data_IF_407158218898
#
_entry.id   IF_407158218898
#
_cell.length_a   1.000
_cell.length_b   1.000
_cell.length_c   1.000
_cell.angle_alpha   90.00
_cell.angle_beta   90.00
_cell.angle_gamma   90.00
#
_symmetry.space_group_name_H-M   'P 1'
#
loop_
_entity.id
_entity.type
_entity.pdbx_description
1 polymer ?
#
# COMPACT_ATOMS: atom_id res chain seq x y z
N UNK A 1 -3.68 1.75 10.96
CA UNK A 1 -4.32 3.15 9.88
C UNK A 1 -3.47 4.11 10.39
N UNK A 2 -2.78 4.94 10.17
CA UNK A 2 -1.82 5.77 10.09
C UNK A 2 -2.46 7.26 10.10
N UNK A 3 -3.29 7.55 9.87
CA UNK A 3 -4.40 8.58 9.84
C UNK A 3 -5.25 8.98 10.31
N UNK A 4 -5.59 10.08 11.20
CA UNK A 4 -6.87 10.35 11.98
C UNK A 4 -7.95 11.01 11.02
N UNK A 5 -9.20 11.15 11.38
CA UNK A 5 -10.06 11.50 10.66
C UNK A 5 -9.86 13.25 10.14
N UNK A 6 -9.28 14.06 11.04
CA UNK A 6 -9.01 15.57 10.58
C UNK A 6 -7.21 15.48 9.40
N UNK A 7 -6.70 14.86 9.80
CA UNK A 7 -6.23 14.28 8.72
C UNK A 7 -6.61 14.25 7.22
N UNK A 8 -7.10 12.96 7.00
CA UNK A 8 -7.85 12.56 5.84
C UNK A 8 -8.65 13.96 5.19
N UNK A 9 -9.17 15.01 6.40
CA UNK A 9 -10.14 15.99 5.49
C UNK A 9 -9.14 17.14 5.23
N UNK A 10 -7.84 17.25 5.39
CA UNK A 10 -7.02 17.65 5.21
C UNK A 10 -6.30 17.28 3.66
N UNK A 11 -6.07 16.17 3.54
CA UNK A 11 -5.30 15.11 2.43
C UNK A 11 -6.53 15.75 1.42
N UNK A 12 -7.32 15.10 1.50
CA UNK A 12 -8.76 15.52 0.56
C UNK A 12 -8.67 16.68 0.12
N UNK A 13 -8.98 18.00 0.67
CA UNK A 13 -8.37 19.11 0.17
C UNK A 13 -7.17 19.33 -0.70
N UNK A 14 -6.07 18.87 -0.42
CA UNK A 14 -4.71 19.10 -1.26
C UNK A 14 -5.08 18.24 -2.31
N UNK A 15 -5.06 16.89 -2.12
CA UNK A 15 -5.91 16.48 -3.22
C UNK A 15 -6.63 16.86 -4.30
N UNK A 16 -7.90 17.59 -3.67
CA UNK A 16 -8.55 18.30 -5.03
C UNK A 16 -8.25 19.38 -5.39
N UNK A 17 -7.01 19.93 -4.81
CA UNK A 17 -6.30 20.95 -5.41
C UNK A 17 -5.04 20.42 -6.48
N UNK A 18 -4.63 19.58 -6.19
CA UNK A 18 -3.82 18.88 -6.97
C UNK A 18 -4.22 18.50 -7.98
N UNK A 19 -5.41 17.73 -8.18
CA UNK A 19 -6.15 17.15 -9.30
C UNK A 19 -6.64 18.02 -9.87
N UNK A 20 -6.64 19.14 -9.64
CA UNK A 20 -7.44 20.39 -10.62
C UNK A 20 -6.57 20.79 -11.17
N UNK A 21 -5.21 20.92 -11.30
CA UNK A 21 -4.22 21.51 -12.13
C UNK A 21 -4.12 22.71 -12.46
N UNK A 22 -4.13 22.68 -13.85
CA UNK A 22 -3.94 24.37 -13.99
C UNK A 22 -5.21 25.53 -13.80
N UNK A 23 -6.33 24.64 -14.07
CA UNK A 23 -7.67 25.13 -14.48
C UNK A 23 -8.14 25.61 -13.13
N UNK A 24 -8.74 27.13 -13.15
CA UNK A 24 -9.36 27.94 -11.85
C UNK A 24 -10.64 26.85 -11.80
N UNK A 25 -10.92 26.65 -10.10
CA UNK A 25 -12.27 26.57 -9.32
C UNK A 25 -12.99 26.69 -10.66
N UNK A 26 -13.66 28.37 -11.14
CA UNK A 26 -15.03 27.96 -11.95
C UNK A 26 -14.37 27.01 -12.95
N UNK A 27 -13.28 27.39 -13.47
CA UNK A 27 -13.52 26.29 -15.07
C UNK A 27 -14.06 24.71 -14.62
N UNK A 28 -13.28 24.67 -13.53
CA UNK A 28 -13.45 22.72 -13.06
C UNK A 28 -14.84 22.65 -12.87
N UNK A 29 -15.60 22.95 -12.06
CA UNK A 29 -16.79 23.31 -11.62
C UNK A 29 -17.73 23.52 -13.14
N UNK A 30 -18.00 24.46 -13.98
CA UNK A 30 -18.39 24.46 -15.34
C UNK A 30 -18.20 23.00 -15.75
N UNK A 31 -16.93 22.57 -16.95
CA UNK A 31 -16.53 20.98 -16.86
C UNK A 31 -17.25 20.29 -16.32
N UNK A 32 -17.28 20.14 -14.99
CA UNK A 32 -18.11 18.72 -14.46
C UNK A 32 -19.46 19.19 -14.07
N UNK A 33 -20.31 20.31 -15.34
CA UNK A 33 -21.12 20.66 -15.31
C UNK A 33 -22.18 21.13 -13.69
N UNK A 34 -21.44 21.62 -13.37
CA UNK A 34 -22.02 22.65 -11.78
C UNK A 34 -22.46 24.23 -12.67
N UNK A 35 -24.04 24.13 -11.95
CA UNK A 35 -23.61 25.75 -11.85
C UNK A 35 -23.19 26.48 -10.90
N UNK A 36 -22.57 25.95 -9.65
CA UNK A 36 -22.06 26.56 -8.82
C UNK A 36 -20.31 26.52 -8.79
N UNK A 37 -19.76 26.75 -8.25
CA UNK A 37 -18.35 26.82 -7.44
C UNK A 37 -18.21 25.56 -6.65
N UNK A 38 -18.23 24.17 -7.27
CA UNK A 38 -17.85 23.47 -6.42
C UNK A 38 -16.33 23.18 -6.14
N UNK A 39 -15.63 23.38 -6.41
CA UNK A 39 -13.95 23.26 -6.41
C UNK A 39 -14.05 24.03 -5.10
N UNK A 40 -14.59 25.23 -4.78
CA UNK A 40 -13.91 25.79 -3.84
C UNK A 40 -14.30 25.52 -2.75
N UNK A 41 -15.74 24.64 -2.62
CA UNK A 41 -16.04 23.89 -1.06
C UNK A 41 -15.60 22.53 -1.09
N UNK A 42 -14.45 22.02 -2.33
CA UNK A 42 -13.43 21.47 -2.10
C UNK A 42 -12.20 21.49 -1.33
N UNK A 43 -11.65 22.29 -2.18
CA UNK A 43 -10.71 22.48 -1.71
C UNK A 43 -10.49 23.91 -0.11
N UNK A 44 -11.46 23.75 0.02
CA UNK A 44 -11.48 24.86 1.38
C UNK A 44 -12.33 23.75 2.53
N UNK A 45 -12.97 22.80 2.12
CA UNK A 45 -12.98 21.41 2.96
C UNK A 45 -14.50 21.75 3.74
N UNK A 46 -15.28 22.93 2.96
CA UNK A 46 -16.37 23.04 3.04
C UNK A 46 -17.97 21.68 2.60
N UNK A 47 -17.63 21.16 1.47
CA UNK A 47 -17.69 19.65 1.18
C UNK A 47 -16.91 18.98 0.63
N UNK A 48 -17.33 17.81 0.20
CA UNK A 48 -15.96 16.89 -0.76
C UNK A 48 -16.69 16.17 -2.03
N UNK A 49 -15.95 15.81 -3.15
CA UNK A 49 -16.10 15.32 -3.94
C UNK A 49 -16.82 13.56 -3.79
N UNK A 50 -17.51 12.85 -4.08
CA UNK A 50 -17.64 11.54 -4.49
C UNK A 50 -16.41 11.07 -5.16
N UNK A 51 -16.19 9.70 -5.16
CA UNK A 51 -14.75 8.60 -5.98
C UNK A 51 -15.30 9.13 -6.99
N UNK A 52 -16.90 8.33 -7.58
CA UNK A 52 -16.77 9.07 -9.20
C UNK A 52 -16.97 10.12 -9.69
N UNK A 53 -16.87 11.62 -9.43
CA UNK A 53 -16.52 12.41 -9.39
C UNK A 53 -15.32 13.14 -9.49
N UNK A 54 -14.41 12.37 -8.72
CA UNK A 54 -13.08 12.48 -8.48
C UNK A 54 -12.12 11.77 -10.12
N UNK A 55 -12.93 10.75 -9.94
CA UNK A 55 -12.53 9.77 -11.61
C UNK A 55 -12.82 11.06 -12.45
N UNK A 56 -13.99 11.35 -12.81
CA UNK A 56 -14.19 12.25 -13.60
C UNK A 56 -12.94 13.04 -14.05
N UNK A 57 -12.56 13.98 -12.80
CA UNK A 57 -11.67 15.11 -12.68
C UNK A 57 -10.20 14.43 -13.21
N UNK A 58 -10.01 13.03 -12.72
CA UNK A 58 -8.81 12.65 -13.04
C UNK A 58 -8.88 12.01 -14.32
N UNK A 59 -9.88 11.79 -15.39
CA UNK A 59 -10.00 11.42 -16.52
C UNK A 59 -9.43 12.91 -17.73
N UNK A 60 -10.46 14.06 -16.96
CA UNK A 60 -10.47 15.27 -17.67
C UNK A 60 -8.40 15.68 -17.53
N UNK A 61 -7.79 15.34 -16.95
CA UNK A 61 -6.36 15.45 -16.69
C UNK A 61 -5.63 14.27 -17.99
N UNK A 62 -6.48 13.47 -18.41
CA UNK A 62 -5.78 12.17 -19.42
C UNK A 62 -5.16 10.92 -18.54
N UNK A 63 -5.57 11.15 -17.31
CA UNK A 63 -5.45 9.64 -16.50
C UNK A 63 -6.39 8.44 -16.98
N UNK A 64 -5.65 7.38 -17.54
CA UNK A 64 -6.20 6.46 -17.47
C UNK A 64 -6.94 5.48 -16.46
N UNK A 65 -8.01 6.12 -15.93
CA UNK A 65 -8.37 5.66 -14.62
C UNK A 65 -8.61 4.29 -14.48
N UNK A 66 -9.27 3.51 -15.47
CA UNK A 66 -9.05 1.99 -15.42
C UNK A 66 -7.62 1.23 -15.63
N UNK A 67 -7.28 1.56 -16.46
CA UNK A 67 -5.44 0.84 -16.25
C UNK A 67 -4.61 0.98 -14.52
N UNK A 68 -4.91 2.63 -14.31
CA UNK A 68 -3.86 2.93 -12.69
C UNK A 68 -5.05 2.14 -11.69
N UNK A 69 -6.47 1.92 -11.85
CA UNK A 69 -6.88 1.08 -10.86
C UNK A 69 -6.82 -0.50 -11.10
N UNK A 70 -6.86 -1.21 -12.14
CA UNK A 70 -6.70 -2.45 -12.41
C UNK A 70 -5.24 -2.70 -11.90
N UNK A 71 -4.41 -1.85 -12.24
CA UNK A 71 -2.86 -1.80 -11.73
C UNK A 71 -2.41 -1.87 -10.26
N UNK A 72 -3.56 -1.27 -9.35
CA UNK A 72 -3.75 -0.94 -8.02
C UNK A 72 -4.14 -2.20 -7.40
N UNK A 73 -5.14 -2.58 -7.67
CA UNK A 73 -5.55 -3.93 -7.28
C UNK A 73 -4.98 -4.83 -7.88
N UNK A 74 -4.56 -5.16 -8.84
CA UNK A 74 -3.42 -6.19 -9.37
C UNK A 74 -4.38 -6.92 -9.72
N UNK A 75 -5.46 -6.59 -10.90
CA UNK A 75 -6.13 -7.41 -11.26
C UNK A 75 -7.29 -7.05 -12.64
N UNK A 76 -6.47 -7.84 -13.84
CA UNK A 76 -6.55 -7.30 -15.66
C UNK A 76 -7.67 -7.77 -15.51
N UNK A 77 -8.45 -6.01 -16.25
CA UNK A 77 -10.24 -6.34 -16.88
C UNK A 77 -10.92 -6.38 -15.62
N UNK A 78 -10.55 -5.94 -13.96
CA UNK A 78 -11.37 -6.09 -12.98
C UNK A 78 -12.49 -4.66 -13.23
N UNK A 79 -12.61 -4.01 -13.87
CA UNK A 79 -12.94 -3.03 -14.05
C UNK A 79 -14.26 -3.00 -15.13
N UNK A 80 -13.98 -4.17 -15.94
CA UNK A 80 -14.81 -3.85 -17.34
C UNK A 80 -14.30 -2.73 -18.63
N UNK A 81 -14.27 -2.98 -19.83
CA UNK A 81 -13.48 -1.73 -20.80
C UNK A 81 -14.85 -0.95 -20.99
N UNK A 82 -15.97 -0.96 -20.51
CA UNK A 82 -17.43 -0.38 -21.43
C UNK A 82 -17.77 0.35 -20.32
N UNK A 83 -17.49 0.55 -18.78
CA UNK A 83 -17.90 0.75 -17.57
C UNK A 83 -17.51 2.14 -17.52
N UNK A 84 -17.95 3.49 -17.06
CA UNK A 84 -18.27 4.70 -17.59
C UNK A 84 -17.40 4.84 -16.08
N UNK A 85 -15.99 5.73 -15.93
CA UNK A 85 -15.39 6.22 -15.07
C UNK A 85 -16.38 7.14 -13.92
N UNK A 86 -17.50 7.11 -14.04
CA UNK A 86 -17.89 8.06 -13.60
C UNK A 86 -19.37 7.22 -12.84
N UNK A 87 -19.47 5.91 -13.35
CA UNK A 87 -20.42 5.02 -12.43
C UNK A 87 -19.87 4.55 -11.12
N UNK A 88 -21.22 4.41 -10.35
CA UNK A 88 -21.35 4.18 -9.48
C UNK A 88 -20.80 2.62 -9.03
N UNK A 89 -20.82 1.63 -10.21
CA UNK A 89 -21.25 0.25 -10.00
C UNK A 89 -19.10 0.09 -10.19
N UNK A 90 -18.47 1.14 -10.72
CA UNK A 90 -17.01 0.84 -10.72
C UNK A 90 -16.48 1.11 -9.33
N UNK A 91 -17.04 1.95 -8.59
CA UNK A 91 -16.29 2.34 -7.11
C UNK A 91 -17.02 1.38 -6.53
N UNK A 92 -18.33 0.81 -6.43
CA UNK A 92 -18.69 -0.09 -5.63
C UNK A 92 -17.88 -1.27 -6.10
N UNK A 93 -17.67 -1.72 -7.53
CA UNK A 93 -16.12 -2.60 -7.86
C UNK A 93 -14.80 -2.65 -7.18
N UNK A 94 -14.76 -1.87 -7.08
CA UNK A 94 -13.66 -1.18 -6.42
C UNK A 94 -13.68 -1.74 -5.04
N UNK A 95 -14.00 -0.78 -4.28
CA UNK A 95 -14.58 -1.39 -2.91
C UNK A 95 -14.53 -3.07 -2.46
N UNK A 96 -15.41 -3.81 -3.35
CA UNK A 96 -15.23 -5.09 -3.07
C UNK A 96 -14.15 -5.96 -3.29
N UNK A 97 -13.30 -5.07 -4.19
CA UNK A 97 -12.11 -6.19 -4.62
C UNK A 97 -10.61 -5.59 -3.39
N UNK A 98 -11.13 -4.45 -2.69
CA UNK A 98 -10.21 -3.51 -1.55
C UNK A 98 -10.71 -4.21 -0.08
N UNK A 99 -11.84 -4.44 -0.12
CA UNK A 99 -12.09 -4.77 0.93
C UNK A 99 -12.00 -6.38 1.43
N UNK A 100 -11.41 -7.39 0.13
CA UNK A 100 -10.83 -8.77 0.46
C UNK A 100 -11.24 -9.45 1.91
N UNK A 101 -11.31 -9.87 2.84
CA UNK A 101 -11.70 -10.36 3.72
C UNK A 101 -12.00 -10.02 5.05
N UNK A 102 -12.00 -8.66 5.15
CA UNK A 102 -12.19 -7.70 6.18
C UNK A 102 -14.10 -7.53 6.25
N UNK A 103 -14.50 -7.76 7.47
CA UNK A 103 -16.13 -7.76 7.90
C UNK A 103 -16.20 -5.96 8.04
N UNK A 104 -17.15 -5.57 7.84
CA UNK A 104 -18.08 -4.54 7.72
C UNK A 104 -17.52 -3.48 8.60
N UNK A 105 -18.07 -4.54 10.21
CA UNK A 105 -17.28 -4.14 11.36
C UNK A 105 -16.47 -3.66 11.71
N UNK A 106 -15.22 -4.51 11.19
CA UNK A 106 -13.98 -4.02 11.36
C UNK A 106 -13.71 -2.92 10.75
N UNK A 107 -14.01 -2.84 9.01
CA UNK A 107 -13.85 -1.81 8.51
C UNK A 107 -14.37 -0.38 9.07
N UNK A 108 -15.46 -0.41 9.94
CA UNK A 108 -16.20 0.36 10.51
C UNK A 108 -15.49 0.81 11.77
N UNK A 109 -14.94 0.21 12.57
CA UNK A 109 -14.23 0.38 13.74
C UNK A 109 -12.87 1.04 13.54
N UNK A 110 -12.64 1.00 12.22
CA UNK A 110 -10.65 1.64 12.00
C UNK A 110 -11.55 3.44 11.49
N UNK A 111 -12.28 3.14 10.48
CA UNK A 111 -12.63 4.44 10.05
C UNK A 111 -13.84 5.47 10.31
N UNK A 112 -14.44 5.07 11.54
CA UNK A 112 -15.47 5.65 12.47
C UNK A 112 -16.53 5.80 11.99
N UNK A 113 -17.31 4.55 11.14
CA UNK A 113 -18.39 4.29 10.73
C UNK A 113 -18.88 3.55 11.20
N UNK A 114 -20.69 3.01 11.27
CA UNK A 114 -21.08 1.84 11.39
C UNK A 114 -20.71 0.97 10.08
N UNK A 115 -21.01 -0.55 11.07
CA UNK A 115 -21.32 -1.50 10.08
C UNK A 115 -22.22 -1.40 8.67
N UNK A 116 -23.07 -0.76 9.13
CA UNK A 116 -24.11 -0.29 8.15
C UNK A 116 -23.62 0.63 7.25
N UNK A 117 -22.86 1.67 7.33
CA UNK A 117 -22.69 3.06 6.46
C UNK A 117 -21.57 1.86 5.65
N UNK A 118 -20.55 1.02 5.75
CA UNK A 118 -19.72 0.75 5.77
C UNK A 118 -20.52 -0.21 4.36
N UNK A 119 -20.97 -1.18 4.85
CA UNK A 119 -21.96 -2.40 3.82
C UNK A 119 -22.66 -1.20 2.43
N UNK A 120 -23.34 -0.04 2.59
CA UNK A 120 -23.53 0.59 1.73
C UNK A 120 -22.48 0.89 0.55
N UNK A 121 -21.88 1.68 1.47
CA UNK A 121 -20.56 2.23 0.48
C UNK A 121 -20.29 0.76 -0.32
N UNK A 122 -19.38 -0.32 0.58
CA UNK A 122 -19.37 -1.15 -0.51
C UNK A 122 -20.33 -1.89 -1.24
N UNK A 123 -21.75 -2.15 -1.17
CA UNK A 123 -22.57 -2.50 -2.12
C UNK A 123 -22.73 -1.08 -3.38
N UNK A 124 -22.03 -0.39 -3.17
CA UNK A 124 -22.55 0.48 -3.96
C UNK A 124 -23.70 1.62 -4.03
N UNK A 125 -24.74 1.09 -2.88
CA UNK A 125 -26.03 1.73 -2.38
C UNK A 125 -25.69 3.33 -2.19
N UNK A 126 -24.72 3.66 -1.31
CA UNK A 126 -24.48 5.09 -1.14
C UNK A 126 -22.96 5.44 -1.76
N UNK A 127 -22.40 6.40 -1.91
CA UNK A 127 -21.53 7.10 -2.55
C UNK A 127 -20.63 8.26 -1.21
N UNK A 128 -19.60 6.93 -1.13
CA UNK A 128 -18.84 8.03 -0.14
C UNK A 128 -18.23 9.08 -0.66
N UNK A 129 -17.86 10.00 0.44
CA UNK A 129 -17.24 11.31 -0.08
C UNK A 129 -15.59 11.07 0.32
N UNK A 130 -14.88 12.33 -0.48
CA UNK A 130 -13.20 11.52 -0.41
C UNK A 130 -12.75 11.31 0.45
N UNK A 131 -13.02 11.81 2.03
CA UNK A 131 -12.42 11.75 3.00
C UNK A 131 -12.49 10.09 3.68
N UNK A 132 -13.73 10.00 3.56
CA UNK A 132 -14.48 8.35 3.73
C UNK A 132 -13.71 7.15 2.52
N UNK A 133 -13.66 8.11 1.45
CA UNK A 133 -12.86 7.01 0.50
C UNK A 133 -10.83 6.50 0.60
N UNK A 134 -10.78 8.20 1.25
CA UNK A 134 -9.16 7.43 1.15
C UNK A 134 -9.26 6.71 2.98
N UNK A 135 -9.86 7.00 3.75
CA UNK A 135 -10.17 6.60 4.94
C UNK A 135 -10.03 4.58 4.85
N UNK A 136 -11.02 4.02 3.95
CA UNK A 136 -11.50 2.73 3.07
C UNK A 136 -10.09 2.58 2.78
N UNK A 137 -9.42 3.17 1.87
CA UNK A 137 -8.39 2.95 1.37
C UNK A 137 -7.23 2.50 2.05
N UNK A 138 -7.10 3.58 2.85
CA UNK A 138 -5.83 3.36 4.27
C UNK A 138 -6.41 2.23 5.19
N UNK A 139 -7.45 1.90 5.88
CA UNK A 139 -7.63 0.55 6.49
C UNK A 139 -7.90 -0.56 5.67
N UNK A 140 -8.41 -0.93 4.78
CA UNK A 140 -8.47 -2.31 3.63
C UNK A 140 -6.91 -2.31 3.19
N UNK A 141 -6.08 -1.22 2.59
CA UNK A 141 -4.96 -1.70 1.49
C UNK A 141 -3.87 -1.40 2.49
N UNK A 142 -3.59 -0.05 3.31
CA UNK A 142 -2.52 0.56 3.81
C UNK A 142 -1.85 0.92 2.92
N UNK A 143 -2.07 1.11 1.68
CA UNK A 143 -1.74 1.74 0.66
C UNK A 143 -2.03 3.24 0.25
N UNK A 144 -2.49 4.09 0.94
CA UNK A 144 -3.04 5.25 0.95
C UNK A 144 -2.25 6.04 -0.20
N UNK A 145 -1.11 6.67 0.01
CA UNK A 145 -0.14 6.79 -0.29
C UNK A 145 0.06 6.63 -2.16
N UNK A 146 0.07 5.48 -2.52
CA UNK A 146 0.23 4.76 -3.77
C UNK A 146 -1.58 5.15 -4.58
N UNK A 147 -2.31 4.83 -3.64
CA UNK A 147 -3.33 5.01 -4.33
C UNK A 147 -3.81 7.10 -4.59
N UNK A 148 -3.25 7.78 -3.78
CA UNK A 148 -2.99 9.25 -4.70
C UNK A 148 -2.54 9.42 -5.47
N UNK A 149 -1.26 8.57 -5.55
CA UNK A 149 0.26 9.00 -6.69
C UNK A 149 -0.34 7.80 -8.21
N UNK A 150 -2.01 7.23 -8.01
CA UNK A 150 -2.56 7.06 -9.35
C UNK A 150 -3.03 8.41 -10.09
N UNK A 151 -3.11 9.69 -9.42
CA UNK A 151 -3.74 10.69 -10.08
C UNK A 151 -2.61 11.95 -9.64
N UNK A 152 -2.38 11.63 -8.38
CA UNK A 152 -1.29 12.76 -8.14
C UNK A 152 0.16 12.47 -7.75
N UNK A 153 1.28 13.43 -8.28
CA UNK A 153 2.15 12.74 -7.12
C UNK A 153 2.36 13.13 -5.94
N UNK A 154 2.56 12.59 -5.07
CA UNK A 154 2.00 12.64 -3.13
C UNK A 154 3.31 13.64 -2.99
N UNK A 155 4.17 13.97 -3.52
CA UNK A 155 5.20 14.96 -3.24
C UNK A 155 4.69 16.64 -3.24
N UNK A 156 3.84 16.34 -4.10
CA UNK A 156 2.78 17.76 -4.18
C UNK A 156 1.86 17.92 -3.58
N UNK A 157 1.91 17.19 -2.32
CA UNK A 157 0.25 17.50 -1.65
C UNK A 157 1.20 17.57 -0.14
N UNK A 158 0.84 18.74 0.62
CA UNK A 158 1.30 19.03 2.08
C UNK A 158 1.13 18.18 2.81
N UNK A 159 0.22 17.94 3.15
CA UNK A 159 -0.62 16.73 4.32
C UNK A 159 0.12 15.55 3.90
N UNK A 160 0.91 15.70 3.38
CA UNK A 160 1.59 13.88 2.62
C UNK A 160 3.17 13.77 2.46
N UNK A 161 3.07 15.55 1.88
CA UNK A 161 4.71 15.38 1.64
C UNK A 161 5.84 14.49 2.29
N UNK A 162 5.55 14.90 3.26
CA UNK A 162 7.03 14.20 4.16
C UNK A 162 6.83 12.57 4.19
N UNK A 163 5.57 11.54 4.66
CA UNK A 163 5.27 11.08 4.72
C UNK A 163 5.45 9.75 3.50
N UNK A 164 5.21 10.63 2.09
CA UNK A 164 5.65 10.28 0.92
C UNK A 164 7.34 10.24 0.86
N UNK A 165 8.08 11.22 1.27
CA UNK A 165 9.28 11.40 1.35
C UNK A 165 10.06 9.95 1.90
N UNK A 166 9.53 9.80 3.46
CA UNK A 166 9.68 8.50 3.83
C UNK A 166 9.38 7.35 3.21
N UNK A 167 8.18 7.14 2.43
CA UNK A 167 8.20 6.20 1.76
C UNK A 167 9.11 5.64 0.46
N UNK A 168 9.37 6.77 -0.57
CA UNK A 168 10.09 6.54 -1.00
C UNK A 168 11.70 6.06 -0.82
N UNK A 169 12.36 7.07 0.55
CA UNK A 169 13.52 6.39 0.51
C UNK A 169 13.40 5.15 1.32
N UNK A 170 12.73 4.40 2.09
CA UNK A 170 12.86 3.09 2.52
C UNK A 170 12.44 2.41 1.30
N UNK A 171 12.04 2.72 0.17
CA UNK A 171 11.84 2.07 -1.11
C UNK A 171 13.50 1.90 -1.87
N UNK A 172 14.20 3.30 -1.81
CA UNK A 172 15.02 3.47 -2.21
C UNK A 172 16.58 2.64 -1.29
N UNK A 173 16.65 2.58 0.00
CA UNK A 173 17.36 1.77 0.66
C UNK A 173 16.89 0.04 0.51
N UNK A 174 15.84 -0.65 0.80
CA UNK A 174 15.49 -1.18 0.25
C UNK A 174 15.81 -2.50 -1.26
N UNK A 175 16.03 -1.12 -2.32
CA UNK A 175 16.60 -1.79 -3.23
C UNK A 175 17.81 -1.80 -3.60
N UNK A 176 18.87 -0.87 -2.66
CA UNK A 176 19.99 -0.54 -2.95
C UNK A 176 20.45 -1.42 -1.75
N UNK A 177 19.76 -1.95 -0.52
CA UNK A 177 20.45 -3.10 0.41
C UNK A 177 19.09 -4.23 0.89
N UNK A 178 19.01 -4.91 -0.12
CA UNK A 178 17.94 -5.32 0.58
C UNK A 178 17.65 -6.26 1.67
N UNK A 179 18.61 -6.44 2.15
CA UNK A 179 18.89 -7.11 3.86
C UNK A 179 18.46 -6.50 4.43
N UNK A 180 17.92 -5.01 4.48
CA UNK A 180 17.98 -3.94 5.05
C UNK A 180 16.58 -4.08 5.88
N UNK A 181 15.73 -4.22 5.02
CA UNK A 181 14.37 -5.06 5.82
C UNK A 181 14.28 -5.92 6.60
N UNK A 182 15.12 -7.01 6.67
CA UNK A 182 15.20 -7.94 7.46
C UNK A 182 15.57 -7.19 8.80
N UNK A 183 17.15 -6.83 8.32
CA UNK A 183 17.44 -5.91 9.57
C UNK A 183 16.91 -5.31 10.50
N UNK A 184 15.77 -4.36 9.75
CA UNK A 184 14.90 -3.89 10.25
C UNK A 184 13.63 -4.51 11.21
N UNK A 185 13.21 -5.61 10.58
CA UNK A 185 12.48 -6.54 11.20
C UNK A 185 13.09 -7.27 12.83
N UNK A 186 14.19 -7.06 12.60
CA UNK A 186 15.13 -7.77 13.47
C UNK A 186 14.97 -6.99 14.67
N UNK A 187 15.03 -5.68 14.35
CA UNK A 187 15.19 -4.37 15.85
C UNK A 187 13.86 -4.62 16.27
N UNK A 188 12.68 -5.52 15.53
CA UNK A 188 11.02 -5.26 16.15
C UNK A 188 10.91 -6.34 16.99
N UNK A 189 12.26 -7.09 17.17
CA UNK A 189 11.93 -8.44 17.84
C UNK A 189 12.23 -8.10 19.73
N UNK A 190 11.14 -9.03 20.25
CA UNK A 190 10.92 -9.00 22.16
C UNK A 190 12.59 -9.53 22.22
N UNK A 191 12.98 -10.67 21.61
CA UNK A 191 14.52 -10.83 22.18
C UNK A 191 15.66 -9.62 21.47
N UNK A 192 15.53 -8.83 20.63
CA UNK A 192 16.60 -7.94 20.57
C UNK A 192 16.36 -6.73 21.89
N UNK A 193 14.74 -6.77 22.15
CA UNK A 193 14.27 -5.39 23.18
C UNK A 193 15.27 -6.10 24.35
N UNK A 194 15.21 -7.28 24.95
CA UNK A 194 15.58 -7.70 25.68
C UNK A 194 17.03 -7.36 25.88
N UNK A 195 18.04 -7.46 24.64
CA UNK A 195 19.42 -6.70 24.81
C UNK A 195 20.04 -5.76 25.75
N UNK A 196 20.44 -5.72 26.69
CA UNK A 196 21.19 -4.48 27.44
C UNK A 196 21.88 -3.51 26.72
N UNK A 197 22.14 -3.65 25.20
CA UNK A 197 22.34 -2.51 24.65
C UNK A 197 22.27 -3.33 22.69
N UNK A 198 22.11 -2.71 21.90
CA UNK A 198 22.39 -3.00 20.82
C UNK A 198 24.14 -3.96 19.94
N UNK A 199 23.71 -5.02 19.96
CA UNK A 199 25.02 -5.56 18.99
C UNK A 199 24.58 -6.22 17.25
N UNK A 200 25.38 -5.35 16.80
CA UNK A 200 25.60 -6.03 15.40
C UNK A 200 25.74 -7.25 15.00
N UNK A 201 26.91 -8.21 15.60
CA UNK A 201 27.34 -9.62 15.76
C UNK A 201 26.05 -10.12 16.10
N UNK A 202 24.77 -9.67 17.60
CA UNK A 202 23.49 -10.39 17.35
C UNK A 202 22.83 -10.56 16.26
N UNK A 203 22.31 -9.59 15.54
CA UNK A 203 21.50 -9.37 14.43
C UNK A 203 22.42 -10.11 13.86
N UNK A 204 23.47 -9.76 12.40
CA UNK A 204 24.35 -10.95 12.15
C UNK A 204 24.25 -12.35 12.12
N UNK A 205 24.12 -12.87 13.52
CA UNK A 205 23.93 -14.31 13.65
C UNK A 205 22.40 -14.98 13.55
N UNK A 206 21.56 -13.90 13.63
CA UNK A 206 20.06 -14.07 13.68
C UNK A 206 20.32 -13.92 12.50
N UNK A 207 20.66 -13.50 11.43
CA UNK A 207 20.20 -13.48 9.90
C UNK A 207 21.07 -14.17 9.14
N UNK A 208 21.58 -14.90 9.58
CA UNK A 208 22.89 -15.86 8.87
C UNK A 208 23.48 -14.76 7.87
N UNK A 209 24.03 -13.50 7.74
CA UNK A 209 25.06 -12.24 7.45
C UNK A 209 26.78 -11.95 8.25
N UNK A 210 27.26 -11.70 7.57
CA UNK A 210 28.19 -10.95 8.04
C UNK A 210 27.93 -9.73 8.32
N UNK A 211 28.55 -9.49 9.88
CA UNK A 211 28.62 -7.89 10.15
C UNK A 211 28.58 -6.91 9.34
N UNK A 212 29.36 -6.45 8.88
CA UNK A 212 29.31 -5.73 7.45
C UNK A 212 28.31 -5.40 6.85
N UNK A 213 27.55 -6.33 5.98
CA UNK A 213 26.44 -5.80 5.72
C UNK A 213 25.08 -5.51 6.77
N UNK A 214 25.55 -6.11 7.95
CA UNK A 214 24.42 -5.86 8.71
C UNK A 214 24.53 -4.12 9.35
N UNK A 215 26.14 -4.00 9.40
CA UNK A 215 26.43 -2.53 10.05
C UNK A 215 26.40 -1.29 8.64
N UNK A 216 26.00 -1.69 7.17
CA UNK A 216 25.48 -0.86 6.22
C UNK A 216 24.25 -0.84 5.91
N UNK A 217 23.17 -1.73 6.31
CA UNK A 217 22.38 -1.38 6.27
C UNK A 217 21.63 -0.60 7.36
N UNK A 218 22.18 -0.88 9.15
CA UNK A 218 21.86 -0.03 9.96
C UNK A 218 22.18 1.39 10.09
N UNK A 219 23.17 1.25 9.42
CA UNK A 219 23.90 2.60 8.83
C UNK A 219 22.99 4.05 8.15
N UNK A 220 22.67 2.77 6.83
CA UNK A 220 21.36 3.45 5.70
C UNK A 220 19.77 3.77 6.46
N UNK A 221 19.96 2.85 7.39
CA UNK A 221 18.65 2.71 8.12
C UNK A 221 18.51 4.01 9.19
N UNK A 222 19.67 3.84 9.58
CA UNK A 222 20.03 5.21 10.77
C UNK A 222 19.52 7.09 10.28
N UNK A 223 20.42 6.88 8.84
CA UNK A 223 20.99 8.33 8.13
C UNK A 223 18.80 7.98 7.89
N UNK A 224 18.22 7.76 6.89
CA UNK A 224 17.04 7.69 6.56
C UNK A 224 16.17 8.40 7.92
N UNK A 225 16.72 7.74 8.94
CA UNK A 225 15.44 8.26 10.46
C UNK A 225 14.96 7.03 10.73
N UNK A 226 14.75 5.70 10.28
CA UNK A 226 13.72 4.86 9.82
C UNK A 226 14.56 4.12 11.20
N UNK A 227 15.79 3.89 11.96
CA UNK A 227 15.87 3.66 13.00
C UNK A 227 16.62 4.97 13.95
N UNK A 228 15.91 4.89 15.80
CA UNK A 228 16.80 5.57 16.03
C UNK A 228 17.26 4.76 17.50
N UNK A 229 18.94 5.44 17.90
CA UNK A 229 19.13 5.07 19.03
C UNK A 229 18.76 5.64 20.15
N UNK A 230 17.89 4.62 21.28
CA UNK A 230 17.28 4.86 22.69
C UNK A 230 18.20 4.11 23.31
N UNK A 231 18.35 4.92 24.65
CA UNK A 231 18.75 3.70 25.86
C UNK A 231 19.93 2.64 25.40
N UNK A 232 20.88 3.23 24.20
CA UNK A 232 21.84 1.83 24.02
C UNK A 232 21.31 1.19 23.09
N UNK A 233 19.80 0.96 22.36
CA UNK A 233 19.18 0.03 21.09
C UNK A 233 18.69 0.98 20.45
N UNK A 234 18.35 0.81 19.67
CA UNK A 234 17.72 0.89 18.02
C UNK A 234 16.72 0.37 18.14
N UNK A 235 15.87 1.92 17.95
CA UNK A 235 14.31 1.91 18.02
C UNK A 235 13.73 1.75 16.48
N UNK A 236 12.63 1.07 16.31
CA UNK A 236 12.18 1.16 15.27
C UNK A 236 11.15 2.86 15.34
N UNK A 237 11.73 3.96 14.30
CA UNK A 237 10.33 4.65 13.81
C UNK A 237 8.98 4.43 13.03
N UNK A 238 8.83 3.42 12.41
CA UNK A 238 8.19 3.16 11.01
C UNK A 238 7.61 2.12 10.99
N UNK A 239 6.00 1.81 10.82
CA UNK A 239 5.48 1.08 10.59
C UNK A 239 5.71 0.24 8.91
N UNK A 240 5.63 -0.70 8.92
CA UNK A 240 6.09 -1.66 8.21
C UNK A 240 5.46 -1.06 6.54
N UNK A 241 6.38 -1.63 5.26
CA UNK A 241 6.11 -0.64 4.37
C UNK A 241 5.62 -1.23 3.11
N UNK A 242 5.05 -1.46 2.79
CA UNK A 242 4.02 -2.14 1.14
C UNK A 242 5.32 -1.63 0.10
N UNK A 243 6.09 -2.63 -0.52
CA UNK A 243 7.24 -2.13 -1.70
C UNK A 243 6.77 -2.22 -2.99
N UNK A 244 5.49 -2.42 -3.03
CA UNK A 244 4.98 -3.22 -4.32
C UNK A 244 4.25 -1.70 -5.30
N UNK A 245 4.96 -0.79 -5.12
CA UNK A 245 5.29 0.52 -6.19
C UNK A 245 6.91 1.20 -6.16
N UNK A 246 6.70 1.62 -7.09
CA UNK A 246 8.41 2.45 -7.41
C UNK A 246 8.74 1.91 -9.37
N UNK A 247 9.53 2.08 -9.66
CA UNK A 247 10.69 2.12 -11.16
C UNK A 247 9.93 -0.03 -11.13
N UNK A 248 9.80 -0.26 -12.17
CA UNK A 248 9.27 -1.18 -11.93
C UNK A 248 10.85 -2.50 -12.18
N UNK A 249 12.10 -1.69 -13.00
CA UNK A 249 13.00 -2.38 -12.60
C UNK A 249 13.95 -2.82 -10.86
N UNK A 250 13.84 -1.85 -9.97
CA UNK A 250 14.46 -1.54 -8.82
C UNK A 250 13.26 -3.00 -8.14
N UNK A 251 12.42 -2.92 -8.36
CA UNK A 251 11.41 -4.09 -7.72
C UNK A 251 11.18 -5.32 -7.94
N UNK A 252 12.34 -5.67 -10.00
CA UNK A 252 12.28 -6.57 -9.64
C UNK A 252 13.62 -7.17 -9.24
N UNK A 253 14.76 -6.58 -9.33
CA UNK A 253 15.91 -6.96 -8.23
C UNK A 253 15.78 -6.86 -7.09
N UNK A 254 14.64 -6.59 -6.38
CA UNK A 254 14.66 -6.63 -5.48
C UNK A 254 13.92 -7.74 -4.88
N UNK A 255 12.98 -8.01 -5.32
CA UNK A 255 12.11 -9.69 -5.51
C UNK A 255 12.78 -11.06 -6.57
N UNK A 256 13.84 -10.51 -7.12
CA UNK A 256 15.10 -11.25 -7.89
C UNK A 256 16.02 -11.68 -6.52
N UNK A 257 16.34 -10.88 -5.48
CA UNK A 257 17.21 -11.11 -4.84
C UNK A 257 16.40 -12.08 -3.92
N UNK A 258 15.05 -11.83 -3.14
CA UNK A 258 14.24 -12.69 -2.28
C UNK A 258 14.67 -13.93 -2.62
N UNK A 259 14.27 -14.02 -3.70
CA UNK A 259 13.97 -15.55 -4.99
C UNK A 259 15.28 -16.06 -4.49
N UNK A 260 16.23 -15.68 -4.87
CA UNK A 260 17.49 -16.18 -4.57
C UNK A 260 18.21 -16.79 -3.87
N UNK A 261 17.62 -15.89 -2.69
CA UNK A 261 17.62 -15.96 -0.84
C UNK A 261 17.25 -17.64 -0.43
N UNK A 262 15.48 -17.11 -0.98
CA UNK A 262 15.04 -19.06 -0.84
C UNK A 262 15.82 -20.04 -1.50
N UNK A 263 16.23 -20.20 -2.74
CA UNK A 263 16.28 -20.87 -3.54
C UNK A 263 18.14 -21.45 -3.46
N UNK A 264 18.53 -20.48 -2.84
CA UNK A 264 20.14 -21.24 -1.55
C UNK A 264 19.97 -21.57 -0.44
N UNK A 265 18.87 -21.25 0.65
CA UNK A 265 18.40 -21.88 1.51
C UNK A 265 17.92 -23.30 1.32
N UNK A 266 17.13 -23.56 0.15
CA UNK A 266 16.48 -24.58 -0.51
C UNK A 266 17.53 -25.85 -0.86
N UNK A 267 18.58 -25.17 -1.04
CA UNK A 267 19.49 -26.15 -1.70
C UNK A 267 20.93 -26.40 -0.86
N UNK A 268 20.72 -25.97 0.64
CA UNK A 268 21.38 -26.34 1.58
C UNK A 268 20.48 -27.39 2.20
N UNK A 269 19.26 -27.39 2.51
CA UNK A 269 18.62 -27.80 3.20
C UNK A 269 17.92 -27.30 4.37
N UNK A 270 18.24 -25.80 4.65
CA UNK A 270 17.48 -24.96 5.78
C UNK A 270 16.34 -25.26 5.55
N UNK A 271 15.83 -25.12 6.87
CA UNK A 271 14.07 -25.38 7.27
C UNK A 271 13.19 -24.23 6.93
N UNK A 272 12.23 -24.88 6.12
CA UNK A 272 11.12 -23.70 5.30
C UNK A 272 10.22 -24.54 4.75
N UNK A 273 9.11 -23.94 4.11
CA UNK A 273 8.00 -24.42 3.47
C UNK A 273 8.04 -23.99 1.83
N UNK A 274 8.79 -24.83 1.20
CA UNK A 274 9.26 -25.33 -0.45
C UNK A 274 8.27 -25.65 -1.13
N UNK A 275 7.55 -25.66 -1.47
CA UNK A 275 6.36 -26.17 -2.25
C UNK A 275 5.86 -25.54 -3.77
N UNK A 276 6.01 -26.26 -4.32
CA UNK A 276 5.86 -25.70 -6.34
C UNK A 276 4.44 -26.34 -6.87
N UNK A 277 3.72 -26.18 -7.25
CA UNK A 277 2.85 -26.97 -8.40
C UNK A 277 2.92 -26.53 -9.76
N UNK A 278 3.04 -27.55 -10.91
CA UNK A 278 2.52 -27.56 -12.42
C UNK A 278 1.55 -28.09 -12.59
N UNK A 279 0.44 -27.08 -12.93
CA UNK A 279 -0.81 -27.28 -13.16
C UNK A 279 -1.32 -26.83 -14.69
N UNK A 280 -2.36 -27.64 -15.49
CA UNK A 280 -2.79 -27.16 -16.51
C UNK A 280 -4.27 -26.35 -16.38
N UNK A 281 -4.65 -25.83 -16.95
CA UNK A 281 -5.80 -25.12 -16.23
C UNK A 281 -6.38 -24.04 -17.23
N UNK A 282 -7.46 -23.92 -17.35
CA UNK A 282 -8.55 -23.00 -18.45
C UNK A 282 -8.11 -21.64 -17.94
N UNK A 283 -7.67 -20.51 -19.06
CA UNK A 283 -7.75 -19.19 -19.19
C UNK A 283 -8.57 -18.28 -17.87
N UNK A 284 -9.82 -19.10 -17.78
CA UNK A 284 -10.80 -18.44 -16.93
C UNK A 284 -10.22 -18.56 -15.58
N UNK A 285 -9.77 -19.80 -15.16
CA UNK A 285 -8.88 -20.34 -14.07
C UNK A 285 -8.08 -20.37 -13.58
N UNK A 286 -7.09 -19.47 -14.77
CA UNK A 286 -6.12 -18.78 -14.01
C UNK A 286 -6.31 -17.91 -13.43
N UNK A 287 -7.62 -16.39 -13.81
CA UNK A 287 -7.68 -15.30 -13.12
C UNK A 287 -8.75 -15.57 -12.05
N UNK A 288 -8.96 -16.88 -11.90
CA UNK A 288 -9.50 -17.32 -10.10
C UNK A 288 -8.09 -17.51 -9.16
N UNK A 289 -7.26 -18.25 -10.22
CA UNK A 289 -5.98 -18.24 -9.18
C UNK A 289 -4.76 -17.10 -8.71
N UNK A 290 -5.04 -16.08 -9.91
CA UNK A 290 -4.49 -14.61 -9.34
C UNK A 290 -5.35 -14.37 -8.31
N UNK A 291 -6.83 -13.89 -8.51
CA UNK A 291 -7.49 -13.43 -7.37
C UNK A 291 -7.33 -14.05 -6.00
N UNK A 292 -6.98 -15.56 -6.36
CA UNK A 292 -6.72 -16.58 -4.63
C UNK A 292 -5.39 -15.98 -4.41
N UNK A 293 -4.18 -15.73 -5.48
CA UNK A 293 -3.29 -15.03 -4.65
C UNK A 293 -3.50 -13.42 -4.22
N UNK A 294 -3.89 -13.09 -4.91
CA UNK A 294 -3.91 -11.66 -4.28
C UNK A 294 -4.68 -11.54 -2.95
N UNK A 295 -5.74 -12.80 -2.69
CA UNK A 295 -6.38 -12.73 -1.29
C UNK A 295 -5.47 -13.17 -0.32
N UNK A 296 -4.43 -14.32 -1.06
CA UNK A 296 -3.62 -15.04 0.45
C UNK A 296 -2.52 -13.54 0.65
N UNK A 297 -1.86 -12.94 -0.31
CA UNK A 297 -1.47 -11.97 0.34
C UNK A 297 -1.89 -10.46 1.39
N UNK A 298 -3.50 -10.66 1.31
CA UNK A 298 -3.98 -9.50 1.96
C UNK A 298 -4.48 -10.28 3.52
N UNK A 299 -4.61 -11.01 3.55
CA UNK A 299 -4.74 -12.04 4.67
C UNK A 299 -3.79 -12.66 5.36
N UNK A 300 -2.24 -12.48 5.39
CA UNK A 300 -1.05 -12.63 5.51
C UNK A 300 -0.59 -11.12 6.11
N UNK A 301 -1.10 -10.31 4.92
CA UNK A 301 -0.92 -8.55 5.89
C UNK A 301 -1.42 -8.75 6.82
N UNK A 302 -2.52 -8.93 7.06
CA UNK A 302 -3.50 -9.04 8.17
C UNK A 302 -2.83 -9.45 9.32
N UNK A 303 -2.28 -11.04 8.97
CA UNK A 303 -1.73 -11.55 10.36
C UNK A 303 -0.74 -10.68 10.53
N UNK A 304 0.00 -10.53 9.83
CA UNK A 304 1.25 -9.45 10.32
C UNK A 304 0.94 -7.98 11.09
N UNK A 305 0.20 -7.54 10.68
CA UNK A 305 -0.81 -6.06 11.24
C UNK A 305 -1.11 -6.91 13.13
N UNK A 306 -1.50 -7.95 13.16
CA UNK A 306 -2.28 -8.24 14.16
C UNK A 306 -1.22 -8.84 15.00
N UNK A 307 0.07 -9.13 14.99
CA UNK A 307 0.83 -9.80 15.46
C UNK A 307 1.46 -8.86 16.57
N UNK A 308 1.56 -9.32 18.01
CA UNK A 308 1.65 -8.66 18.89
C UNK A 308 3.26 -9.32 19.14
N UNK A 309 4.30 -8.91 19.61
CA UNK A 309 5.17 -9.23 20.60
C UNK A 309 6.22 -10.08 19.22
N UNK A 310 6.81 -9.72 18.04
CA UNK A 310 7.51 -10.81 17.06
C UNK A 310 8.47 -11.88 18.02
N UNK A 311 8.83 -12.73 17.57
CA UNK A 311 9.99 -13.44 18.21
C UNK A 311 10.78 -14.11 16.81
N UNK A 312 10.19 -13.75 15.67
CA UNK A 312 11.18 -14.20 14.23
C UNK A 312 10.63 -13.30 13.44
N UNK A 313 11.55 -13.78 12.64
CA UNK A 313 11.51 -13.03 10.92
C UNK A 313 11.29 -13.90 9.98
N UNK A 314 10.36 -13.82 9.30
CA UNK A 314 9.82 -14.73 8.20
C UNK A 314 9.89 -13.88 7.02
N UNK A 315 10.35 -14.82 5.43
CA UNK A 315 10.15 -14.15 4.10
C UNK A 315 8.94 -15.14 3.88
N UNK A 316 8.09 -14.86 2.85
CA UNK A 316 7.02 -15.21 2.48
C UNK A 316 7.05 -14.66 0.35
N UNK A 317 7.79 -15.50 -0.27
CA UNK A 317 7.64 -15.42 -1.57
C UNK A 317 6.81 -16.40 -2.18
N UNK A 318 5.81 -15.64 -2.51
CA UNK A 318 5.12 -17.01 -3.63
C UNK A 318 4.92 -16.48 -4.69
N UNK A 319 5.21 -17.32 -5.75
CA UNK A 319 4.74 -17.14 -7.26
C UNK A 319 3.81 -17.51 -8.29
N UNK A 320 2.91 -17.00 -8.47
CA UNK A 320 1.81 -17.40 -9.99
C UNK A 320 2.62 -16.54 -11.59
N UNK A 321 2.82 -17.33 -12.18
CA UNK A 321 3.15 -17.06 -13.55
C UNK A 321 2.54 -18.34 -14.82
N UNK A 322 2.44 -17.99 -15.96
CA UNK A 322 2.39 -18.67 -16.95
C UNK A 322 3.40 -19.11 -17.81
N UNK A 323 3.46 -20.14 -17.95
CA UNK A 323 5.27 -20.54 -18.49
C UNK A 323 5.11 -20.21 -20.37
N UNK A 324 5.07 -19.92 -21.29
CA UNK A 324 5.19 -19.63 -22.73
C UNK A 324 4.64 -18.34 -22.97
N UNK A 325 4.00 -17.36 -22.53
CA UNK A 325 3.88 -16.17 -22.69
C UNK A 325 4.46 -15.28 -23.50
#
# INVERSE_FOLDING_TARGET
>A
MRYKRPQYDEIARDFCRALRGRRSQRQLSVRLGYGTNVAFGWESGRRFPTLPTLLRVAAYNGVDVHRELSGFVRQESAFGADVAVSDPALTATFFQIIKGGLSNAEIGARIGRSASQVSRFIAGASQPRLPDVLALVDATTERLLDFLALFVHPGQLPSVARDFRVLEERRRIATELPWSHAVLRVLELASYAALPRHDDAWVAARLGLPDDEVRACREALSRAGLIRLREGRYATTAETVDMTRGAAEPRQRLKSHWLDVAARRQRRGDPGLYSYNLVSVARRDLERLRALHVRYFHELRQIVSDSREPDCVALVAMQLFELGA
#
